data_IF_899092598092
#
_entry.id   IF_899092598092
#
_cell.length_a   1.000
_cell.length_b   1.000
_cell.length_c   1.000
_cell.angle_alpha   90.00
_cell.angle_beta   90.00
_cell.angle_gamma   90.00
#
_symmetry.space_group_name_H-M   'P 1'
#
loop_
_entity.id
_entity.type
_entity.pdbx_description
1 polymer ?
#
# COMPACT_ATOMS: atom_id res chain seq x y z
N UNK A 1 15.05 -11.53 16.53
CA UNK A 1 13.77 -10.66 16.76
C UNK A 1 12.88 -10.69 17.02
N UNK A 2 11.67 -10.02 17.69
CA UNK A 2 10.83 -10.11 17.88
C UNK A 2 9.34 -10.58 16.83
N UNK A 3 8.98 -11.70 16.84
CA UNK A 3 8.30 -11.80 16.10
C UNK A 3 7.11 -10.79 15.37
N UNK A 4 6.66 -10.61 16.55
CA UNK A 4 5.47 -9.33 16.81
C UNK A 4 5.96 -8.14 16.34
N UNK A 5 7.43 -7.59 16.35
CA UNK A 5 7.70 -6.50 15.59
C UNK A 5 7.45 -6.44 14.45
N UNK A 6 8.59 -7.40 14.20
CA UNK A 6 8.53 -8.13 12.47
C UNK A 6 7.12 -8.09 11.84
N UNK A 7 6.45 -8.83 12.81
CA UNK A 7 4.70 -8.57 11.79
C UNK A 7 3.71 -7.14 12.00
N UNK A 8 4.23 -6.47 13.07
CA UNK A 8 3.65 -4.59 13.12
C UNK A 8 4.44 -4.36 12.15
N UNK A 9 6.09 -4.04 11.69
CA UNK A 9 6.83 -3.98 10.79
C UNK A 9 5.93 -3.60 9.68
N UNK A 10 6.33 -5.02 8.77
CA UNK A 10 5.67 -5.28 7.72
C UNK A 10 4.12 -4.90 7.37
N UNK A 11 3.21 -5.01 8.16
CA UNK A 11 1.80 -4.04 8.28
C UNK A 11 2.13 -2.32 8.00
N UNK A 12 3.33 -1.74 8.31
CA UNK A 12 3.07 -0.67 8.29
C UNK A 12 4.02 -0.33 7.08
N UNK A 13 4.71 -1.54 6.77
CA UNK A 13 5.10 -0.89 5.07
C UNK A 13 4.31 -1.14 4.73
N UNK A 14 3.66 -2.08 3.87
CA UNK A 14 2.21 -2.55 3.89
C UNK A 14 1.42 -0.74 3.18
N UNK A 15 1.12 -0.36 4.37
CA UNK A 15 0.46 0.74 4.73
C UNK A 15 0.82 1.99 3.64
N UNK A 16 2.67 2.00 3.61
CA UNK A 16 3.02 3.07 3.37
C UNK A 16 2.96 3.03 1.89
N UNK A 17 3.27 1.26 1.07
CA UNK A 17 3.38 0.64 -0.41
C UNK A 17 1.76 1.49 -0.73
N UNK A 18 0.81 1.11 -0.04
CA UNK A 18 -0.59 1.59 -0.50
C UNK A 18 -0.38 3.10 -0.64
N UNK A 19 -0.59 4.18 0.03
CA UNK A 19 -0.55 5.09 0.07
C UNK A 19 0.57 5.97 -0.76
N UNK A 20 1.77 5.44 -1.20
CA UNK A 20 2.71 5.76 -2.00
C UNK A 20 2.15 5.63 -3.83
N UNK A 21 1.59 4.41 -3.74
CA UNK A 21 1.08 4.14 -4.80
C UNK A 21 -0.25 4.91 -5.20
N UNK A 22 -1.00 5.09 -4.57
CA UNK A 22 -2.06 5.71 -4.79
C UNK A 22 -1.75 7.21 -4.79
N UNK A 23 -1.08 8.09 -3.85
CA UNK A 23 -0.46 9.39 -3.97
C UNK A 23 0.27 9.71 -5.40
N UNK A 24 1.07 8.90 -6.14
CA UNK A 24 2.19 8.80 -6.95
C UNK A 24 0.96 9.22 -8.23
N UNK A 25 -0.15 8.28 -8.23
CA UNK A 25 -0.92 7.84 -9.37
C UNK A 25 -1.49 9.08 -9.42
N UNK A 26 -2.26 10.00 -8.55
CA UNK A 26 -3.05 11.13 -8.12
C UNK A 26 -2.09 12.01 -8.57
N UNK A 27 -0.90 12.19 -8.04
CA UNK A 27 0.42 13.25 -8.49
C UNK A 27 0.44 13.39 -9.92
N UNK A 28 0.51 12.05 -10.71
CA UNK A 28 0.62 11.81 -12.14
C UNK A 28 -0.53 12.27 -12.94
N UNK A 29 -1.66 11.78 -12.44
CA UNK A 29 -2.99 12.32 -12.94
C UNK A 29 -3.27 13.80 -12.99
N UNK A 30 -2.86 14.70 -11.78
CA UNK A 30 -2.69 16.03 -11.58
C UNK A 30 -1.97 16.31 -12.67
N UNK A 31 -0.50 16.33 -13.02
CA UNK A 31 0.16 16.86 -14.07
C UNK A 31 -0.02 16.40 -15.18
N UNK A 32 -0.44 15.58 -15.59
CA UNK A 32 -0.74 15.30 -17.01
C UNK A 32 -2.26 16.09 -17.13
N UNK A 33 -3.26 15.98 -16.37
CA UNK A 33 -4.49 17.03 -16.39
C UNK A 33 -3.87 18.73 -16.69
N UNK A 34 -2.70 19.10 -15.95
CA UNK A 34 -2.16 20.16 -15.88
C UNK A 34 -1.93 20.43 -17.31
N UNK A 35 -0.78 19.58 -18.17
CA UNK A 35 -0.20 19.64 -19.02
C UNK A 35 -1.04 19.98 -20.43
N UNK A 36 -2.39 19.36 -20.42
CA UNK A 36 -3.25 19.59 -21.50
C UNK A 36 -4.15 21.03 -21.52
N UNK A 37 -3.46 22.20 -20.51
CA UNK A 37 -4.09 23.55 -20.27
C UNK A 37 -5.75 23.40 -20.17
N UNK A 38 -6.34 22.68 -20.06
CA UNK A 38 -7.84 22.76 -20.11
C UNK A 38 -7.91 22.15 -18.41
N UNK A 39 -8.24 22.62 -17.22
CA UNK A 39 -9.02 21.91 -16.68
C UNK A 39 -10.88 22.17 -16.67
N UNK A 40 -11.11 21.42 -17.59
CA UNK A 40 -12.43 21.27 -17.29
C UNK A 40 -13.01 20.27 -16.81
N UNK A 41 -14.48 20.39 -15.77
CA UNK A 41 -14.83 19.61 -15.24
C UNK A 41 -14.65 17.59 -16.02
N UNK A 42 -14.08 17.08 -15.40
CA UNK A 42 -14.19 15.43 -15.47
C UNK A 42 -12.70 14.82 -16.50
N UNK A 43 -12.02 16.27 -16.46
CA UNK A 43 -10.39 15.98 -17.36
C UNK A 43 -10.09 14.90 -16.31
N UNK A 44 -9.91 15.29 -15.03
CA UNK A 44 -9.34 14.40 -13.73
C UNK A 44 -9.27 13.28 -13.58
N UNK A 45 -10.83 12.98 -13.91
CA UNK A 45 -11.16 10.98 -13.52
C UNK A 45 -10.79 10.80 -14.99
N UNK A 46 -10.79 11.61 -15.98
CA UNK A 46 -10.27 10.97 -17.08
C UNK A 46 -8.62 11.11 -17.06
N UNK A 47 -7.91 11.57 -16.67
CA UNK A 47 -6.33 11.84 -16.56
C UNK A 47 -5.75 9.99 -15.48
N UNK A 48 -6.73 10.30 -14.47
CA UNK A 48 -6.93 8.92 -13.55
C UNK A 48 -7.02 7.52 -14.38
N UNK A 49 -8.52 7.73 -14.77
CA UNK A 49 -8.40 6.49 -15.85
C UNK A 49 -7.70 6.33 -16.98
N UNK A 50 -6.76 6.90 -17.43
CA UNK A 50 -5.55 6.40 -18.90
C UNK A 50 -4.22 6.53 -17.44
N UNK A 51 -4.06 7.11 -16.82
CA UNK A 51 -2.84 6.75 -16.04
C UNK A 51 -2.52 5.40 -15.74
N UNK A 52 -1.12 4.44 -15.68
CA UNK A 52 -1.05 3.34 -15.10
C UNK A 52 -0.85 3.93 -13.74
N UNK A 53 -1.47 3.01 -12.65
CA UNK A 53 -1.12 3.53 -11.49
C UNK A 53 0.15 2.01 -11.11
N UNK A 54 0.95 2.02 -10.31
CA UNK A 54 1.96 1.23 -9.92
C UNK A 54 1.48 -0.34 -9.53
N UNK A 55 2.54 -1.54 -9.83
CA UNK A 55 1.61 -2.90 -8.93
C UNK A 55 0.95 -3.09 -7.73
N UNK A 56 0.05 -3.10 -7.35
CA UNK A 56 -0.45 -3.37 -6.13
C UNK A 56 -0.29 -4.89 -5.30
N UNK A 57 1.07 -5.71 -6.09
CA UNK A 57 1.32 -7.10 -5.52
C UNK A 57 2.56 -6.61 -4.33
N UNK A 58 3.09 -5.62 -4.40
CA UNK A 58 4.75 -5.88 -3.44
C UNK A 58 3.59 -5.11 -1.81
N UNK A 59 2.65 -4.37 -1.78
CA UNK A 59 1.74 -4.42 -0.56
C UNK A 59 0.55 -5.34 0.39
N UNK A 60 0.24 -6.26 -0.89
CA UNK A 60 -0.21 -7.34 -0.69
C UNK A 60 0.33 -8.47 -0.14
N UNK A 61 1.91 -8.53 -0.69
CA UNK A 61 3.08 -9.25 -0.30
C UNK A 61 3.36 -9.10 1.66
N UNK A 62 3.91 -8.05 1.10
CA UNK A 62 3.91 -7.25 2.53
C UNK A 62 2.62 -7.57 4.12
N UNK A 63 1.73 -7.35 3.41
CA UNK A 63 0.74 -7.49 4.59
C UNK A 63 0.20 -8.87 4.83
N UNK A 64 0.25 -9.93 3.80
CA UNK A 64 0.21 -10.94 3.96
C UNK A 64 1.29 -12.10 4.95
N UNK A 65 2.82 -11.22 4.64
CA UNK A 65 3.90 -11.92 5.24
C UNK A 65 3.06 -11.21 6.66
N UNK A 66 3.01 -9.71 6.99
CA UNK A 66 2.84 -9.14 8.37
C UNK A 66 1.98 -10.09 9.23
N UNK A 67 0.94 -10.59 8.70
CA UNK A 67 -0.22 -11.39 9.49
C UNK A 67 -0.02 -12.64 9.88
N UNK A 68 0.72 -12.78 8.98
CA UNK A 68 1.37 -14.50 8.91
C UNK A 68 2.23 -14.32 10.45
N UNK A 69 2.88 -13.48 10.39
CA UNK A 69 4.54 -13.05 11.59
C UNK A 69 3.69 -12.65 12.97
N UNK A 70 2.34 -11.99 12.65
CA UNK A 70 2.02 -11.79 13.84
C UNK A 70 0.82 -13.32 14.24
N UNK A 71 0.28 -13.65 13.45
CA UNK A 71 -0.61 -15.30 13.88
C UNK A 71 1.04 -16.26 14.37
N UNK A 72 1.48 -15.89 13.72
CA UNK A 72 3.21 -16.97 14.26
C UNK A 72 3.47 -16.26 16.18
N UNK A 73 3.49 -15.63 16.04
CA UNK A 73 3.76 -14.62 17.23
C UNK A 73 2.60 -14.97 18.34
N UNK A 74 1.83 -14.51 18.02
CA UNK A 74 0.73 -14.72 19.36
C UNK A 74 0.54 -16.91 19.29
N UNK A 75 0.88 -17.63 18.29
CA UNK A 75 0.64 -19.15 18.46
C UNK A 75 1.82 -19.50 19.47
N UNK A 76 3.10 -19.11 19.05
CA UNK A 76 4.71 -19.11 19.86
C UNK A 76 4.01 -19.06 21.25
N UNK A 77 3.35 -18.05 21.38
CA UNK A 77 3.08 -17.11 22.73
C UNK A 77 1.97 -18.56 23.71
N UNK A 78 1.40 -18.91 23.10
CA UNK A 78 0.67 -19.95 23.87
C UNK A 78 1.06 -21.12 24.22
N UNK A 79 2.29 -21.39 23.73
CA UNK A 79 3.28 -22.58 23.62
C UNK A 79 4.30 -22.54 25.04
N UNK A 80 4.42 -21.41 25.08
CA UNK A 80 5.26 -21.37 26.31
C UNK A 80 4.31 -21.09 27.84
N UNK A 81 3.44 -21.20 27.64
CA UNK A 81 2.28 -21.15 29.05
C UNK A 81 1.69 -22.13 29.34
N UNK A 82 1.89 -23.15 28.32
CA UNK A 82 1.61 -24.70 28.61
C UNK A 82 2.95 -25.54 28.88
#
# INVERSE_FOLDING_TARGET
>A
MNKRAAGITLLVISAILFISRNSTHFIVAAIMGRKDNVLGEGMFEYALSVTRSFSFVPEIIALCLGIIYLVWAEMDKKKEVH
#
